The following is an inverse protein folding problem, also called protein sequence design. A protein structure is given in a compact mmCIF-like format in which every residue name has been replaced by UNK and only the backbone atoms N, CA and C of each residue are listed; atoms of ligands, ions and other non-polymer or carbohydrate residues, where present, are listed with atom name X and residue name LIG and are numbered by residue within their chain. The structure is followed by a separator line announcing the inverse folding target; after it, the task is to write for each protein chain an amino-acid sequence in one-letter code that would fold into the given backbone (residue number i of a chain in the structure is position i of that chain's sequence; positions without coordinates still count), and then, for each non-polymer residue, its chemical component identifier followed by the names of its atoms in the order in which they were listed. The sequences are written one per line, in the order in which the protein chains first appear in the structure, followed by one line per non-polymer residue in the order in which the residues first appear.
data_IF_716005010453
#
_entry.id   IF_716005010453
#
_cell.length_a   1.000
_cell.length_b   1.000
_cell.length_c   1.000
_cell.angle_alpha   90.00
_cell.angle_beta   90.00
_cell.angle_gamma   90.00
#
_symmetry.space_group_name_H-M   'P 1'
#
loop_
_entity.id
_entity.type
_entity.pdbx_description
1 polymer ?
#
# COMPACT_ATOMS: atom_id res chain seq x y z
N UNK A 1 18.36 -24.73 1.96
CA UNK A 1 17.13 -25.29 2.13
C UNK A 1 16.51 -24.38 3.43
N UNK A 2 15.26 -24.57 3.14
CA UNK A 2 14.72 -23.33 4.45
C UNK A 2 15.19 -23.85 6.13
N UNK A 3 15.51 -23.41 6.91
CA UNK A 3 15.54 -23.02 8.37
C UNK A 3 14.31 -23.50 8.74
N UNK A 4 14.35 -24.76 10.26
CA UNK A 4 13.52 -25.35 10.66
C UNK A 4 13.41 -24.84 12.25
N UNK A 5 12.90 -23.85 12.93
CA UNK A 5 12.99 -23.54 14.34
C UNK A 5 12.05 -23.68 15.18
N UNK A 6 12.21 -24.05 16.76
CA UNK A 6 11.34 -24.69 17.62
C UNK A 6 11.50 -23.29 18.47
N UNK A 7 10.07 -22.76 18.74
CA UNK A 7 9.59 -21.56 19.72
C UNK A 7 10.36 -22.68 20.97
N UNK A 8 11.11 -21.25 22.21
CA UNK A 8 11.99 -21.68 23.37
C UNK A 8 13.07 -22.37 22.89
N UNK A 9 13.27 -22.31 21.98
CA UNK A 9 14.77 -23.10 21.89
C UNK A 9 16.33 -22.18 20.87
N UNK A 10 15.31 -21.37 20.67
CA UNK A 10 16.10 -20.10 19.83
C UNK A 10 16.09 -18.46 20.40
N UNK A 11 16.51 -17.83 20.16
CA UNK A 11 16.22 -16.42 20.53
C UNK A 11 15.50 -16.16 19.57
N UNK A 12 14.52 -14.62 20.67
CA UNK A 12 13.97 -14.16 19.34
C UNK A 12 14.15 -13.27 18.45
N UNK A 13 15.56 -12.99 18.78
CA UNK A 13 15.88 -12.14 17.39
C UNK A 13 16.45 -13.04 15.99
N UNK A 14 16.46 -13.92 16.49
CA UNK A 14 16.49 -14.88 15.25
C UNK A 14 15.34 -15.41 14.26
N UNK A 15 13.93 -15.70 15.07
CA UNK A 15 13.20 -15.54 14.52
C UNK A 15 12.45 -14.40 14.29
N UNK A 16 12.49 -13.67 14.70
CA UNK A 16 12.10 -12.29 14.22
C UNK A 16 13.06 -11.18 13.46
N UNK A 17 14.02 -11.61 13.15
CA UNK A 17 14.98 -11.26 12.33
C UNK A 17 14.38 -11.07 10.65
N UNK A 18 14.24 -9.53 10.20
CA UNK A 18 14.00 -9.13 8.84
C UNK A 18 15.36 -8.73 8.36
N UNK A 19 15.43 -8.91 6.69
CA UNK A 19 16.18 -8.12 5.66
C UNK A 19 16.23 -6.86 5.90
N UNK A 20 17.65 -6.28 6.67
CA UNK A 20 17.70 -4.89 6.60
C UNK A 20 18.90 -4.39 5.09
N UNK A 21 18.24 -3.80 4.33
CA UNK A 21 19.11 -3.45 3.04
C UNK A 21 20.56 -2.88 3.14
N UNK A 22 21.75 -3.99 2.91
CA UNK A 22 23.07 -3.44 3.19
C UNK A 22 23.33 -2.23 2.62
N UNK A 23 22.95 -1.41 1.46
CA UNK A 23 22.85 -0.30 0.90
C UNK A 23 22.36 0.83 0.53
N UNK A 24 22.45 1.96 1.14
CA UNK A 24 21.16 3.36 1.22
C UNK A 24 21.71 3.73 0.01
N UNK A 25 20.11 3.77 -0.85
CA UNK A 25 19.82 4.81 -1.90
C UNK A 25 19.27 6.18 -2.12
N UNK A 26 19.76 6.23 -0.49
CA UNK A 26 19.11 7.69 -0.09
C UNK A 26 19.90 8.92 -0.83
N UNK A 27 21.60 8.89 -0.86
CA UNK A 27 21.86 9.66 -1.57
C UNK A 27 21.46 10.64 -2.98
N UNK A 28 21.41 8.69 -3.57
CA UNK A 28 21.02 8.71 -5.13
C UNK A 28 19.57 9.10 -5.48
N UNK A 29 18.89 9.22 -4.65
CA UNK A 29 17.67 9.50 -4.85
C UNK A 29 17.05 10.81 -4.60
N UNK A 30 18.24 11.74 -3.53
CA UNK A 30 17.89 12.58 -3.11
C UNK A 30 18.47 13.83 -4.22
N UNK A 31 19.81 13.46 -4.84
CA UNK A 31 20.35 13.61 -6.30
C UNK A 31 19.12 13.77 -7.15
N UNK A 32 18.52 12.78 -7.63
CA UNK A 32 17.23 12.39 -8.59
C UNK A 32 16.33 13.91 -8.39
N UNK A 33 16.06 13.81 -7.17
CA UNK A 33 14.98 14.72 -7.04
C UNK A 33 15.11 16.05 -7.26
N UNK A 34 15.97 16.29 -6.04
CA UNK A 34 16.96 17.70 -6.70
C UNK A 34 16.86 18.20 -8.35
N UNK A 35 17.12 17.02 -9.18
CA UNK A 35 17.48 17.33 -10.76
C UNK A 35 16.30 17.26 -11.12
N UNK A 36 15.22 16.84 -11.08
CA UNK A 36 13.91 17.07 -11.55
C UNK A 36 13.28 18.25 -11.11
N UNK A 37 13.17 18.33 -9.94
CA UNK A 37 13.29 20.09 -9.17
C UNK A 37 13.73 21.40 -10.27
N UNK A 38 14.72 20.90 -10.43
CA UNK A 38 15.38 21.91 -11.23
C UNK A 38 15.52 21.95 -12.46
N UNK A 39 15.05 20.96 -13.95
CA UNK A 39 15.27 20.62 -14.50
C UNK A 39 13.87 20.07 -15.35
N UNK A 40 12.83 19.79 -14.50
CA UNK A 40 11.50 19.27 -15.08
C UNK A 40 11.67 18.19 -16.09
N UNK A 41 10.72 18.36 -17.26
CA UNK A 41 10.62 17.67 -18.37
C UNK A 41 12.24 16.75 -18.97
N UNK A 42 13.24 17.99 -18.63
CA UNK A 42 14.47 18.10 -19.75
C UNK A 42 15.05 16.69 -18.47
N UNK A 43 15.07 16.68 -17.45
CA UNK A 43 15.62 15.47 -15.93
C UNK A 43 15.17 14.29 -16.07
N UNK A 44 13.75 14.36 -17.04
CA UNK A 44 12.73 12.95 -17.00
C UNK A 44 13.45 12.43 -17.85
N UNK A 45 13.41 13.17 -19.13
CA UNK A 45 14.39 12.60 -20.52
C UNK A 45 15.44 11.91 -20.27
N UNK A 46 16.26 12.57 -19.65
CA UNK A 46 17.92 11.97 -19.18
C UNK A 46 17.47 10.58 -18.73
N UNK A 47 16.83 10.80 -17.53
CA UNK A 47 16.57 9.57 -16.75
C UNK A 47 15.92 8.10 -17.72
N UNK A 48 14.72 8.33 -18.25
CA UNK A 48 14.22 7.97 -19.55
C UNK A 48 15.41 6.91 -20.09
N UNK A 49 16.32 7.89 -20.88
CA UNK A 49 17.58 7.17 -21.45
C UNK A 49 18.34 6.40 -20.88
N UNK A 50 19.05 7.08 -19.90
CA UNK A 50 19.54 6.49 -18.79
C UNK A 50 19.43 5.28 -17.93
N UNK A 51 18.17 5.37 -17.73
CA UNK A 51 17.63 3.91 -16.92
C UNK A 51 16.88 2.90 -18.04
N UNK A 52 15.94 3.34 -18.75
CA UNK A 52 15.06 2.74 -19.31
C UNK A 52 15.65 2.08 -20.74
N UNK A 53 16.43 2.97 -21.26
CA UNK A 53 17.02 3.00 -22.52
C UNK A 53 16.32 3.34 -23.68
N UNK A 54 15.35 4.56 -23.73
CA UNK A 54 14.91 4.67 -24.25
C UNK A 54 14.36 6.49 -24.46
N UNK A 55 14.12 7.22 -25.69
CA UNK A 55 14.05 8.51 -26.02
C UNK A 55 12.32 8.69 -25.96
N UNK A 56 12.13 9.42 -25.28
CA UNK A 56 10.72 9.72 -24.90
C UNK A 56 10.33 10.80 -25.05
N UNK A 57 9.79 11.48 -26.46
CA UNK A 57 9.49 12.78 -26.84
C UNK A 57 8.31 13.12 -26.34
N UNK A 58 7.18 12.51 -26.33
CA UNK A 58 6.11 12.78 -25.06
C UNK A 58 5.79 11.33 -23.91
N UNK A 59 6.30 12.09 -23.20
CA UNK A 59 5.60 11.19 -21.49
C UNK A 59 4.08 10.72 -21.69
N UNK A 60 3.15 11.72 -21.90
CA UNK A 60 1.28 11.24 -22.39
C UNK A 60 1.08 9.83 -22.72
N UNK A 61 0.61 9.24 -22.80
CA UNK A 61 0.23 8.19 -23.14
C UNK A 61 -1.06 8.28 -24.00
N UNK A 62 -0.95 8.23 -25.63
CA UNK A 62 -2.37 9.04 -26.05
C UNK A 62 -3.39 7.71 -26.97
N UNK A 63 -4.62 8.41 -26.62
CA UNK A 63 -5.64 7.65 -27.12
C UNK A 63 -5.67 6.43 -27.85
N UNK A 64 -5.17 6.21 -29.26
CA UNK A 64 -4.19 5.84 -29.94
C UNK A 64 -3.57 4.58 -29.66
N UNK A 65 -2.75 4.77 -29.00
CA UNK A 65 -1.35 4.11 -28.08
C UNK A 65 -2.63 3.20 -27.14
N UNK A 66 -3.70 3.69 -26.28
CA UNK A 66 -4.37 3.03 -25.32
C UNK A 66 -5.03 1.79 -26.12
N UNK A 67 -5.66 2.66 -27.53
CA UNK A 67 -6.83 1.29 -28.29
C UNK A 67 -5.84 0.09 -29.15
N UNK A 68 -4.34 0.82 -29.37
CA UNK A 68 -3.29 -0.35 -30.02
C UNK A 68 -3.27 -1.06 -28.87
N UNK A 69 -3.28 -0.94 -27.58
CA UNK A 69 -2.67 -1.46 -26.91
C UNK A 69 -4.01 -2.80 -26.73
N UNK A 70 -5.14 -2.36 -26.47
CA UNK A 70 -6.54 -3.22 -26.38
C UNK A 70 -6.63 -4.13 -27.30
N UNK A 71 -6.36 -3.76 -28.63
CA UNK A 71 -6.21 -4.50 -29.82
C UNK A 71 -5.23 -5.49 -29.61
N UNK A 72 -4.25 -5.89 -28.49
CA UNK A 72 -3.46 -7.04 -28.76
C UNK A 72 -3.58 -7.86 -27.31
N UNK A 73 -4.37 -6.89 -26.54
CA UNK A 73 -5.02 -8.26 -24.92
C UNK A 73 -6.20 -8.79 -25.93
N UNK A 74 -6.01 -10.55 -25.18
CA UNK A 74 -7.10 -11.40 -25.25
C UNK A 74 -8.27 -10.71 -25.18
N UNK A 75 -9.60 -10.95 -25.44
CA UNK A 75 -10.51 -10.54 -24.84
C UNK A 75 -11.52 -11.15 -24.12
N UNK A 76 -10.69 -12.16 -23.76
CA UNK A 76 -11.10 -13.58 -22.53
C UNK A 76 -10.02 -12.91 -21.15
N UNK A 77 -9.25 -12.23 -21.14
CA UNK A 77 -8.34 -11.47 -20.15
C UNK A 77 -8.91 -9.96 -19.71
N UNK A 78 -9.76 -8.99 -20.89
CA UNK A 78 -10.24 -8.01 -20.70
C UNK A 78 -11.72 -8.04 -19.56
N UNK A 79 -12.35 -9.41 -19.63
CA UNK A 79 -13.68 -9.72 -19.30
C UNK A 79 -13.14 -10.43 -17.79
N UNK A 80 -11.86 -10.94 -17.53
CA UNK A 80 -10.88 -11.15 -16.06
C UNK A 80 -10.95 -10.02 -15.46
N UNK A 81 -10.30 -9.11 -15.90
CA UNK A 81 -10.09 -7.64 -15.11
C UNK A 81 -11.61 -6.66 -15.02
N UNK A 82 -12.75 -7.12 -15.86
CA UNK A 82 -13.70 -6.25 -15.59
C UNK A 82 -14.45 -6.90 -14.41
N UNK A 83 -14.68 -8.78 -14.61
CA UNK A 83 -14.71 -9.28 -13.18
C UNK A 83 -14.09 -9.00 -11.92
N UNK A 84 -12.55 -9.05 -12.07
CA UNK A 84 -12.10 -8.67 -10.72
C UNK A 84 -12.20 -7.01 -10.66
N UNK A 85 -12.38 -6.44 -11.33
CA UNK A 85 -12.99 -4.78 -10.93
C UNK A 85 -14.53 -4.20 -10.74
N UNK A 86 -15.04 -5.76 -10.52
CA UNK A 86 -16.00 -5.56 -10.21
C UNK A 86 -16.41 -5.70 -8.65
N UNK A 87 -15.52 -7.27 -8.07
CA UNK A 87 -15.10 -7.32 -6.84
C UNK A 87 -14.45 -6.85 -6.32
N UNK A 88 -13.75 -5.52 -6.69
CA UNK A 88 -12.58 -4.57 -6.01
C UNK A 88 -13.74 -3.43 -5.58
N UNK A 89 -15.01 -3.47 -6.52
CA UNK A 89 -15.53 -2.33 -6.09
C UNK A 89 -17.01 -2.69 -5.15
N UNK A 90 -17.21 -3.62 -5.11
CA UNK A 90 -18.05 -4.29 -4.38
C UNK A 90 -18.05 -4.13 -2.79
N UNK A 91 -16.45 -4.62 -2.62
CA UNK A 91 -15.20 -4.16 -1.63
C UNK A 91 -15.14 -3.24 -0.88
N UNK A 92 -14.62 -2.21 -1.65
CA UNK A 92 -14.23 -0.82 -1.33
C UNK A 92 -15.36 0.14 -1.16
N UNK A 93 -16.72 0.14 -2.03
CA UNK A 93 -18.35 0.84 -1.71
C UNK A 93 -18.30 0.41 -0.25
N UNK A 94 -18.03 -1.06 0.58
CA UNK A 94 -18.22 -0.78 1.62
C UNK A 94 -17.73 0.07 2.71
N UNK A 95 -16.32 0.68 2.11
CA UNK A 95 -15.65 1.77 3.18
C UNK A 95 -16.11 3.37 3.25
N UNK A 96 -17.04 3.33 2.50
CA UNK A 96 -17.92 4.98 1.74
C UNK A 96 -17.77 5.97 3.27
N UNK A 97 -17.15 6.21 3.67
CA UNK A 97 -17.63 7.54 4.91
C UNK A 97 -18.59 8.87 5.14
N UNK A 98 -19.24 8.85 5.90
CA UNK A 98 -20.40 10.12 5.57
C UNK A 98 -19.78 10.96 6.42
N UNK A 99 -19.81 12.35 6.19
CA UNK A 99 -19.84 13.73 7.35
C UNK A 99 -20.71 13.49 7.87
N UNK A 100 -20.91 14.39 8.84
CA UNK A 100 -22.04 14.30 9.99
C UNK A 100 -21.85 15.79 10.82
N UNK A 101 -22.81 16.24 11.26
CA UNK A 101 -23.79 17.66 12.14
C UNK A 101 -23.77 17.13 13.36
N UNK A 102 -23.41 17.52 14.37
CA UNK A 102 -23.40 17.81 16.00
C UNK A 102 -24.45 18.84 16.07
N UNK A 103 -25.80 18.82 16.47
CA UNK A 103 -26.32 20.39 16.78
C UNK A 103 -26.87 19.85 18.30
N UNK A 104 -26.32 19.54 19.14
CA UNK A 104 -26.99 18.97 20.29
C UNK A 104 -27.09 20.12 21.22
N UNK A 105 -26.44 21.49 21.20
CA UNK A 105 -26.34 22.57 22.13
C UNK A 105 -27.23 23.76 21.11
N UNK A 106 -28.13 24.60 21.87
CA UNK A 106 -28.78 25.54 21.10
C UNK A 106 -27.32 26.65 20.61
N UNK A 107 -27.92 26.94 19.36
CA UNK A 107 -26.44 28.21 18.70
C UNK A 107 -25.44 27.38 18.70
N UNK A 108 -25.16 26.18 18.92
CA UNK A 108 -24.17 25.60 18.30
C UNK A 108 -24.07 24.41 17.49
N UNK A 109 -23.46 24.72 16.41
CA UNK A 109 -23.47 23.57 15.40
C UNK A 109 -21.74 22.82 14.89
N UNK A 110 -21.29 21.87 15.23
CA UNK A 110 -20.15 21.03 15.08
C UNK A 110 -20.30 20.45 14.08
N UNK A 111 -19.37 19.69 13.31
CA UNK A 111 -19.44 19.15 12.20
C UNK A 111 -17.92 18.29 11.79
N UNK A 112 -18.23 17.48 10.76
CA UNK A 112 -16.74 17.06 10.25
C UNK A 112 -17.42 16.80 8.65
N UNK A 113 -16.49 17.46 7.39
CA UNK A 113 -16.60 16.89 6.29
C UNK A 113 -15.64 15.92 5.97
N UNK A 114 -16.25 14.79 5.23
CA UNK A 114 -15.27 13.78 4.48
C UNK A 114 -15.57 14.13 2.34
N UNK A 115 -13.94 14.61 2.38
CA UNK A 115 -13.66 15.58 1.02
C UNK A 115 -12.54 14.87 0.35
N UNK A 116 -12.96 14.37 -0.78
CA UNK A 116 -12.17 13.59 -1.74
C UNK A 116 -10.66 14.29 -1.85
N UNK A 117 -9.49 13.59 -2.08
CA UNK A 117 -8.30 14.56 -2.80
C UNK A 117 -8.87 14.93 -3.99
N UNK A 118 -8.10 16.17 -4.55
CA UNK A 118 -8.38 16.33 -5.74
C UNK A 118 -8.17 15.34 -6.66
N UNK A 119 -6.19 15.47 -6.67
CA UNK A 119 -5.63 14.47 -7.37
C UNK A 119 -4.63 13.52 -7.00
N UNK A 120 -4.25 12.72 -7.53
CA UNK A 120 -4.02 11.14 -7.33
C UNK A 120 -2.91 10.46 -7.77
N UNK A 121 -1.74 10.40 -7.34
CA UNK A 121 -0.85 9.88 -8.09
C UNK A 121 -0.85 8.20 -7.81
N UNK A 122 -1.00 7.38 -9.47
CA UNK A 122 -0.82 6.01 -8.92
C UNK A 122 1.11 5.62 -9.65
N UNK A 123 1.70 4.92 -8.99
CA UNK A 123 2.51 4.21 -9.43
C UNK A 123 3.15 2.91 -9.34
N UNK A 124 2.52 2.40 -11.00
CA UNK A 124 2.47 1.02 -11.26
C UNK A 124 3.84 1.04 -11.89
N UNK A 125 4.47 -0.60 -10.99
CA UNK A 125 5.39 -0.91 -11.56
C UNK A 125 5.37 -1.35 -13.13
N UNK A 126 6.78 -1.32 -13.80
CA UNK A 126 6.75 -2.46 -15.00
C UNK A 126 8.21 -2.72 -14.83
N UNK A 127 8.39 -2.87 -16.34
CA UNK A 127 9.79 -3.85 -16.05
C UNK A 127 9.54 -5.64 -16.41
N UNK A 128 10.67 -6.26 -15.65
CA UNK A 128 10.75 -7.59 -15.84
C UNK A 128 8.94 -8.11 -15.14
N UNK A 129 8.11 -8.25 -14.61
CA UNK A 129 6.71 -8.28 -14.20
C UNK A 129 5.72 -7.09 -15.00
N UNK A 130 4.59 -7.20 -15.45
CA UNK A 130 3.54 -6.22 -15.50
C UNK A 130 2.64 -6.74 -14.21
N UNK A 131 2.28 -5.49 -13.54
CA UNK A 131 1.27 -5.65 -12.68
C UNK A 131 -0.17 -4.90 -13.18
N UNK A 132 -1.36 -5.44 -13.70
CA UNK A 132 -2.22 -5.01 -14.26
C UNK A 132 -3.13 -4.91 -12.66
N UNK A 133 -3.28 -5.53 -11.90
CA UNK A 133 -3.43 -6.07 -10.84
C UNK A 133 -3.69 -4.52 -10.30
N UNK A 134 -2.63 -3.92 -10.03
CA UNK A 134 -2.11 -2.93 -9.07
C UNK A 134 -2.90 -1.69 -9.75
N UNK A 135 -3.22 -1.54 -11.23
CA UNK A 135 -3.82 -0.67 -11.33
C UNK A 135 -5.46 -0.48 -10.62
N UNK A 136 -5.58 -1.52 -10.68
CA UNK A 136 -7.47 -2.11 -10.56
C UNK A 136 -7.65 -1.73 -9.15
N UNK A 137 -6.08 -2.25 -8.65
CA UNK A 137 -6.48 -2.09 -6.91
C UNK A 137 -5.86 -0.52 -6.70
N UNK A 138 -5.49 -0.01 -7.21
CA UNK A 138 -5.18 1.91 -6.51
C UNK A 138 -6.28 2.61 -6.78
N UNK A 139 -6.94 2.51 -8.63
CA UNK A 139 -7.44 3.45 -9.05
C UNK A 139 -9.29 3.43 -8.44
N UNK A 140 -9.41 1.71 -8.60
CA UNK A 140 -10.89 1.84 -8.35
C UNK A 140 -11.01 2.20 -6.62
N UNK A 141 -10.83 2.23 -5.46
CA UNK A 141 -10.77 2.92 -4.33
C UNK A 141 -10.85 4.31 -4.33
N UNK A 142 -9.68 5.33 -5.33
CA UNK A 142 -9.68 6.68 -5.43
C UNK A 142 -10.86 6.85 -6.17
N UNK A 143 -11.52 6.16 -7.23
CA UNK A 143 -12.52 6.16 -7.90
C UNK A 143 -13.94 6.26 -7.27
N UNK A 144 -14.29 5.59 -5.97
CA UNK A 144 -15.15 5.57 -4.73
C UNK A 144 -14.91 6.46 -4.17
N UNK A 145 -13.64 7.09 -3.30
CA UNK A 145 -13.47 8.26 -2.74
C UNK A 145 -13.71 9.64 -3.60
N UNK A 146 -13.99 9.30 -4.86
CA UNK A 146 -14.51 10.82 -5.50
C UNK A 146 -13.70 11.63 -6.00
N UNK A 147 -12.17 11.10 -5.68
CA UNK A 147 -11.20 11.58 -6.89
C UNK A 147 -11.52 12.19 -8.16
N UNK A 148 -11.73 13.26 -8.50
CA UNK A 148 -11.68 14.00 -9.57
C UNK A 148 -10.46 13.44 -11.03
N UNK A 149 -9.24 13.84 -10.39
CA UNK A 149 -8.04 13.51 -11.33
C UNK A 149 -6.76 12.34 -10.45
N UNK A 150 -6.88 11.58 -11.53
CA UNK A 150 -6.53 10.02 -11.42
C UNK A 150 -5.38 9.99 -12.03
N UNK A 151 -4.00 10.41 -12.15
CA UNK A 151 -2.61 10.47 -12.96
C UNK A 151 -1.92 9.05 -12.65
N UNK A 152 -1.76 8.42 -13.74
CA UNK A 152 -0.59 6.89 -13.38
C UNK A 152 0.57 7.43 -14.28
N UNK A 153 1.90 6.80 -13.53
CA UNK A 153 2.92 6.60 -13.93
C UNK A 153 3.28 5.13 -14.20
N UNK A 154 4.14 5.04 -15.14
CA UNK A 154 4.43 3.36 -15.75
C UNK A 154 5.65 3.19 -16.24
N UNK A 155 7.20 2.78 -15.98
CA UNK A 155 7.79 2.76 -17.38
C UNK A 155 7.93 2.53 -18.35
N UNK A 156 7.79 2.76 -19.19
CA UNK A 156 8.15 2.32 -20.76
C UNK A 156 8.99 1.40 -21.20
N UNK A 157 8.66 0.22 -21.66
CA UNK A 157 9.54 -0.62 -22.33
C UNK A 157 10.90 -0.06 -23.03
N UNK A 158 11.18 -0.79 -23.58
CA UNK A 158 12.50 -0.47 -25.29
C UNK A 158 12.15 0.18 -26.13
N UNK A 159 10.79 -0.22 -26.55
CA UNK A 159 9.66 0.09 -27.40
C UNK A 159 9.25 1.43 -27.36
N UNK A 160 9.73 2.40 -26.30
CA UNK A 160 8.89 3.70 -26.38
C UNK A 160 7.38 3.69 -25.53
N UNK A 161 6.66 2.53 -25.56
CA UNK A 161 5.54 2.15 -24.86
C UNK A 161 5.32 1.26 -23.82
N UNK A 162 3.85 1.11 -23.25
CA UNK A 162 3.72 1.38 -22.22
C UNK A 162 3.11 -0.63 -22.13
N UNK A 163 3.18 -1.23 -21.34
CA UNK A 163 2.70 -2.78 -21.51
C UNK A 163 0.82 -2.92 -21.71
N UNK A 164 0.51 -3.61 -22.84
CA UNK A 164 -0.82 -3.36 -23.15
C UNK A 164 -1.40 -4.49 -21.93
N UNK A 165 -1.65 -4.85 -21.51
CA UNK A 165 -1.75 -5.24 -20.18
C UNK A 165 -2.54 -4.32 -19.23
N UNK A 166 -0.82 -3.58 -18.39
CA UNK A 166 -1.34 -2.34 -17.81
C UNK A 166 -2.14 -1.11 -18.69
N UNK A 167 -2.29 -1.17 -19.78
CA UNK A 167 -2.99 0.15 -20.42
C UNK A 167 -4.29 -0.78 -20.35
N UNK A 168 -4.65 -1.78 -21.04
CA UNK A 168 -5.54 -2.84 -20.71
C UNK A 168 -6.79 -2.49 -18.70
N UNK A 169 -5.77 -2.68 -18.04
CA UNK A 169 -5.97 -2.63 -16.64
C UNK A 169 -6.84 -0.91 -16.33
N UNK A 170 -6.21 -0.28 -17.00
CA UNK A 170 -6.28 1.16 -16.95
C UNK A 170 -7.34 1.78 -17.72
N UNK A 171 -7.41 1.37 -18.22
CA UNK A 171 -9.07 1.75 -19.23
C UNK A 171 -10.26 0.79 -18.50
N UNK A 172 -10.17 -0.52 -18.38
CA UNK A 172 -11.27 -0.94 -17.16
C UNK A 172 -11.45 -0.01 -15.92
N UNK A 173 -10.16 0.28 -15.43
CA UNK A 173 -10.29 1.47 -13.99
C UNK A 173 -10.77 2.85 -14.39
N UNK A 174 -10.92 3.14 -15.72
CA UNK A 174 -11.21 4.47 -16.23
C UNK A 174 -10.11 5.16 -16.20
N UNK A 175 -8.81 5.03 -16.31
CA UNK A 175 -7.62 5.71 -16.06
C UNK A 175 -7.50 5.77 -17.37
N UNK A 176 -7.21 7.84 -17.44
CA UNK A 176 -7.17 8.11 -18.98
C UNK A 176 -5.85 8.72 -19.06
N UNK A 177 -5.12 9.20 -17.96
CA UNK A 177 -4.18 10.07 -17.87
C UNK A 177 -2.78 9.11 -17.47
N UNK A 178 -2.02 8.87 -18.40
CA UNK A 178 -0.98 7.92 -18.09
C UNK A 178 -0.06 8.33 -18.78
N UNK A 179 1.08 8.65 -18.00
CA UNK A 179 2.96 8.97 -18.18
C UNK A 179 3.59 7.64 -18.13
N UNK A 180 4.32 7.41 -19.28
CA UNK A 180 5.47 7.02 -19.35
C UNK A 180 7.04 7.25 -19.21
N UNK A 181 6.78 7.06 -17.38
CA UNK A 181 8.09 7.50 -16.69
C UNK A 181 7.76 6.52 -15.66
N UNK A 182 8.82 5.87 -15.12
CA UNK A 182 9.36 5.29 -13.76
C UNK A 182 10.37 5.88 -13.05
N UNK A 183 10.84 5.05 -11.97
CA UNK A 183 11.21 5.08 -11.02
C UNK A 183 11.04 6.18 -10.06
N UNK A 184 12.27 6.67 -9.18
CA UNK A 184 12.11 8.06 -8.23
C UNK A 184 11.83 8.80 -9.11
N UNK A 185 12.69 9.43 -10.29
CA UNK A 185 12.00 10.52 -10.82
C UNK A 185 10.41 10.50 -11.35
N UNK A 186 9.84 9.80 -11.17
CA UNK A 186 8.07 9.80 -11.81
C UNK A 186 7.55 10.15 -10.56
N UNK A 187 8.27 9.98 -8.97
CA UNK A 187 7.66 10.09 -7.68
C UNK A 187 8.28 11.70 -7.43
N UNK A 188 8.64 12.15 -7.76
CA UNK A 188 9.41 13.27 -8.25
C UNK A 188 8.84 13.90 -9.16
N UNK A 189 8.60 13.78 -9.90
CA UNK A 189 7.19 14.33 -10.97
C UNK A 189 6.19 14.51 -10.64
N UNK A 190 5.61 13.55 -10.13
CA UNK A 190 3.92 13.60 -9.14
C UNK A 190 4.33 14.64 -7.98
N UNK A 191 5.24 14.76 -7.17
CA UNK A 191 5.32 15.15 -5.86
C UNK A 191 5.15 16.75 -6.24
N UNK A 192 6.31 17.08 -7.23
CA UNK A 192 6.19 18.50 -7.81
C UNK A 192 6.14 19.21 -8.90
N UNK A 193 5.37 18.51 -9.71
CA UNK A 193 5.20 18.80 -10.93
C UNK A 193 6.11 18.98 -12.07
N UNK A 194 6.09 18.74 -13.12
CA UNK A 194 6.50 19.26 -14.23
C UNK A 194 5.94 19.90 -15.57
N UNK A 195 6.44 20.29 -16.35
CA UNK A 195 5.84 21.12 -17.48
C UNK A 195 4.50 19.83 -18.13
N UNK A 196 5.17 18.55 -17.97
CA UNK A 196 4.30 17.80 -18.69
C UNK A 196 3.15 16.61 -17.74
N UNK A 197 3.83 16.62 -16.39
CA UNK A 197 2.92 15.86 -15.18
C UNK A 197 2.60 16.71 -14.56
N UNK A 198 1.14 16.77 -14.02
CA UNK A 198 0.68 17.37 -12.57
C UNK A 198 1.12 17.44 -11.53
N UNK A 199 1.15 18.10 -10.57
CA UNK A 199 1.55 17.67 -9.29
C UNK A 199 0.03 16.84 -8.62
N UNK A 200 0.59 15.93 -7.86
CA UNK A 200 -0.43 15.36 -6.92
C UNK A 200 -0.86 15.85 -5.63
N UNK A 201 -1.98 15.12 -4.97
CA UNK A 201 -1.59 15.09 -3.59
C UNK A 201 -1.38 14.39 -2.87
N UNK A 202 -1.64 13.12 -3.52
CA UNK A 202 -1.05 11.71 -2.90
C UNK A 202 -0.61 11.05 -4.11
N UNK A 203 0.41 10.11 -3.55
CA UNK A 203 1.14 8.95 -4.50
C UNK A 203 1.15 7.67 -3.53
N UNK A 204 0.36 7.04 -4.20
CA UNK A 204 0.02 5.46 -4.22
C UNK A 204 1.12 4.01 -5.10
N UNK A 205 1.03 3.17 -5.16
CA UNK A 205 1.50 1.92 -5.00
C UNK A 205 2.28 1.65 -5.21
N UNK A 206 3.41 0.76 -4.93
CA UNK A 206 4.65 -0.35 -4.98
C UNK A 206 4.98 0.09 -5.94
N UNK A 207 6.49 -0.14 -5.18
CA UNK A 207 7.63 0.46 -6.04
C UNK A 207 8.98 -0.34 -5.81
N UNK A 208 9.94 -0.64 -6.35
CA UNK A 208 11.59 -0.73 -5.93
C UNK A 208 11.87 -0.21 -4.61
N UNK A 209 12.80 -0.03 -4.34
CA UNK A 209 13.67 0.88 -3.35
C UNK A 209 14.27 2.01 -3.56
N UNK A 210 14.17 2.28 -4.76
CA UNK A 210 14.45 3.60 -5.07
C UNK A 210 13.07 4.88 -4.68
N UNK A 211 11.39 3.97 -5.57
CA UNK A 211 10.72 4.15 -5.16
C UNK A 211 10.28 4.20 -3.84
N UNK A 212 10.46 3.74 -3.29
CA UNK A 212 10.22 3.67 -1.66
C UNK A 212 11.05 4.75 -1.06
N UNK A 213 12.34 4.77 -1.36
CA UNK A 213 12.78 5.75 -0.89
C UNK A 213 12.61 7.20 -1.52
N UNK A 214 12.27 7.38 -2.61
CA UNK A 214 11.52 8.95 -3.03
C UNK A 214 10.37 8.74 -2.60
N UNK A 215 9.32 7.77 -2.06
CA UNK A 215 8.43 8.19 -1.59
C UNK A 215 8.29 8.73 0.05
N UNK A 216 9.19 8.43 0.68
CA UNK A 216 10.09 8.43 2.19
C UNK A 216 10.15 10.20 1.81
N UNK A 217 11.38 10.26 1.14
CA UNK A 217 11.88 12.09 0.68
C UNK A 217 10.80 12.93 0.51
N UNK A 218 9.95 12.69 -0.56
CA UNK A 218 8.94 13.67 -0.49
C UNK A 218 7.83 13.94 0.31
N UNK A 219 7.77 12.92 1.66
CA UNK A 219 6.57 12.80 2.23
C UNK A 219 6.74 13.86 3.23
N UNK A 220 5.44 14.62 3.55
CA UNK A 220 4.90 15.82 3.98
C UNK A 220 5.38 16.92 2.83
N UNK A 221 5.73 16.91 1.36
CA UNK A 221 5.62 17.74 0.39
C UNK A 221 4.22 17.19 -0.05
N UNK A 222 4.18 16.10 -0.63
CA UNK A 222 2.76 15.10 -0.59
C UNK A 222 2.50 14.10 0.56
N UNK A 223 1.26 13.84 0.48
CA UNK A 223 1.15 12.26 0.81
C UNK A 223 1.24 11.19 0.31
N UNK A 224 1.14 10.12 0.99
CA UNK A 224 1.90 9.09 0.62
C UNK A 224 1.03 7.47 0.90
N UNK A 225 0.97 6.63 0.09
CA UNK A 225 0.25 5.50 1.06
C UNK A 225 0.92 5.03 2.40
N UNK A 226 2.07 3.99 2.19
CA UNK A 226 3.46 3.78 2.85
C UNK A 226 4.67 3.46 2.44
N UNK A 227 5.86 3.28 3.10
CA UNK A 227 6.88 3.12 2.98
C UNK A 227 6.67 1.53 2.52
N UNK A 228 6.65 1.19 0.99
CA UNK A 228 6.55 0.06 1.06
C UNK A 228 8.27 -1.00 0.75
N UNK A 229 8.35 -1.90 1.99
CA UNK A 229 9.41 -3.11 1.52
C UNK A 229 9.68 -4.09 0.85
N UNK A 230 10.28 -5.58 0.79
CA UNK A 230 9.89 -6.20 -0.05
C UNK A 230 8.18 -7.66 0.54
N UNK A 231 8.34 -8.35 -0.17
CA UNK A 231 6.62 -8.80 0.11
C UNK A 231 7.11 -9.79 0.84
N UNK A 232 5.81 -10.05 2.12
CA UNK A 232 5.71 -11.24 3.08
C UNK A 232 4.62 -11.93 2.84
N UNK A 233 4.75 -13.19 3.10
CA UNK A 233 3.60 -14.02 3.44
C UNK A 233 4.27 -14.65 4.77
N UNK A 234 2.82 -14.99 5.75
CA UNK A 234 3.23 -15.81 6.93
C UNK A 234 2.36 -16.94 6.78
N UNK A 235 2.60 -18.39 6.58
CA UNK A 235 1.27 -18.99 6.87
C UNK A 235 1.26 -19.81 8.18
N UNK A 236 0.10 -19.62 8.38
CA UNK A 236 -0.36 -20.71 9.95
C UNK A 236 -0.75 -22.02 9.53
N UNK A 237 -0.22 -22.80 10.20
CA UNK A 237 -0.84 -24.51 9.57
C UNK A 237 -1.11 -25.33 10.69
N UNK A 238 -1.84 -25.70 10.75
CA UNK A 238 -1.73 -27.14 11.63
C UNK A 238 -1.11 -28.45 10.51
N UNK A 239 -1.09 -29.44 11.80
CA UNK A 239 -0.65 -30.99 11.15
C UNK A 239 -1.66 -31.48 9.97
N UNK A 240 -2.40 -30.91 9.62
CA UNK A 240 -3.73 -31.78 8.74
C UNK A 240 -3.48 -30.81 7.35
N UNK A 241 -2.78 -30.05 7.65
CA UNK A 241 -2.71 -29.21 6.12
C UNK A 241 -2.05 -29.96 5.12
N UNK A 242 -2.36 -30.41 3.91
CA UNK A 242 -1.24 -30.50 2.70
C UNK A 242 -0.28 -29.75 2.52
N UNK A 243 1.39 -30.37 2.73
CA UNK A 243 2.40 -29.62 2.65
C UNK A 243 2.85 -29.32 1.39
N UNK A 244 2.20 -29.73 0.39
CA UNK A 244 2.14 -29.23 -1.13
C UNK A 244 1.75 -27.72 -1.29
N UNK A 245 0.24 -27.40 -0.53
CA UNK A 245 -0.78 -26.21 -0.85
C UNK A 245 0.04 -25.42 0.18
N UNK A 246 0.69 -25.49 1.50
CA UNK A 246 1.66 -24.61 2.09
C UNK A 246 3.04 -24.50 1.48
N UNK A 247 3.69 -25.10 0.58
CA UNK A 247 5.21 -25.05 -0.14
C UNK A 247 4.45 -23.82 -1.12
N UNK A 248 3.09 -23.97 -1.78
CA UNK A 248 2.84 -23.18 -2.89
C UNK A 248 2.84 -22.04 -2.82
N UNK A 249 2.01 -21.72 -1.66
CA UNK A 249 1.86 -20.91 -0.83
C UNK A 249 2.92 -19.63 -0.40
N UNK A 250 4.01 -20.31 0.14
CA UNK A 250 5.06 -19.74 0.67
C UNK A 250 5.99 -19.53 -0.97
N UNK A 251 6.27 -19.86 -2.05
CA UNK A 251 6.54 -19.96 -2.94
C UNK A 251 5.89 -19.00 -3.82
N UNK A 252 4.78 -18.49 -3.80
CA UNK A 252 3.81 -17.70 -4.64
C UNK A 252 4.85 -15.86 -3.98
N UNK A 253 4.59 -15.55 -3.12
CA UNK A 253 6.01 -14.75 -2.54
C UNK A 253 7.10 -14.53 -2.74
N UNK A 254 7.78 -15.70 -2.31
CA UNK A 254 9.46 -15.90 -2.72
C UNK A 254 9.69 -15.77 -4.04
N UNK A 255 8.62 -15.57 -5.14
CA UNK A 255 8.86 -15.61 -6.46
C UNK A 255 9.11 -13.99 -6.77
N UNK A 256 8.65 -13.30 -6.04
CA UNK A 256 8.58 -11.53 -6.27
C UNK A 256 9.85 -10.57 -5.92
N UNK A 257 10.81 -11.25 -5.03
CA UNK A 257 11.94 -10.75 -5.12
C UNK A 257 12.93 -11.60 -4.28
N UNK A 258 14.37 -11.08 -4.38
CA UNK A 258 15.25 -12.41 -3.28
C UNK A 258 15.34 -11.94 -2.05
N UNK A 259 14.34 -10.49 -1.53
CA UNK A 259 14.44 -10.40 -0.64
C UNK A 259 13.12 -10.68 0.02
N UNK A 260 11.92 -11.01 -0.52
CA UNK A 260 11.09 -11.34 0.05
C UNK A 260 11.26 -12.41 0.86
N UNK A 261 9.92 -12.26 1.82
CA UNK A 261 10.18 -13.11 2.87
C UNK A 261 8.98 -14.08 3.29
N UNK A 262 8.86 -15.88 3.59
CA UNK A 262 8.28 -16.52 3.62
C UNK A 262 8.77 -17.19 4.88
N UNK A 263 7.48 -17.47 5.49
CA UNK A 263 7.18 -17.76 6.84
C UNK A 263 6.18 -18.81 6.83
N UNK A 264 6.60 -20.01 7.36
CA UNK A 264 5.31 -20.85 7.74
C UNK A 264 5.40 -21.22 9.26
N UNK A 265 4.52 -21.36 10.47
CA UNK A 265 4.37 -21.40 11.56
C UNK A 265 3.09 -22.13 12.00
N UNK A 266 3.68 -23.86 12.38
CA UNK A 266 2.64 -24.80 12.71
C UNK A 266 3.02 -25.28 13.93
N UNK A 267 1.87 -26.07 14.63
CA UNK A 267 2.45 -26.93 15.90
C UNK A 267 2.71 -28.65 15.65
N UNK A 268 3.20 -28.76 13.97
CA UNK A 268 3.33 -30.08 13.43
C UNK A 268 5.04 -30.03 12.98
N UNK A 269 5.77 -30.55 13.92
CA UNK A 269 7.27 -31.15 13.23
C UNK A 269 6.68 -31.74 12.12
N UNK A 270 6.46 -32.55 11.93
CA UNK A 270 5.96 -33.74 10.83
C UNK A 270 5.26 -33.14 9.26
N UNK A 271 4.67 -31.52 9.86
CA UNK A 271 4.21 -30.65 8.79
C UNK A 271 5.63 -29.50 8.51
N UNK A 272 6.37 -29.37 9.01
CA UNK A 272 7.56 -28.89 8.90
C UNK A 272 8.63 -29.31 7.85
N UNK A 273 8.65 -30.91 8.90
CA UNK A 273 9.60 -31.16 7.64
C UNK A 273 9.66 -31.42 6.39
N UNK A 274 8.16 -32.23 5.77
CA UNK A 274 7.33 -32.13 5.03
C UNK A 274 7.15 -30.87 3.80
N UNK A 275 6.67 -29.86 4.44
CA UNK A 275 7.31 -29.11 3.75
C UNK A 275 8.10 -28.44 3.26
N UNK A 276 9.27 -28.55 4.15
CA UNK A 276 10.77 -28.21 3.88
C UNK A 276 11.15 -29.03 2.67
N UNK A 277 11.08 -30.28 2.46
CA UNK A 277 11.18 -31.40 1.52
C UNK A 277 9.92 -30.75 0.26
N UNK A 278 8.97 -30.52 0.10
CA UNK A 278 8.11 -29.99 -0.87
C UNK A 278 8.17 -28.90 -1.57
N UNK A 279 9.12 -27.94 -0.83
CA UNK A 279 9.65 -26.83 -0.98
C UNK A 279 11.12 -27.08 -2.12
N UNK A 280 11.36 -27.97 -2.13
CA UNK A 280 12.49 -28.19 -2.82
C UNK A 280 12.72 -29.08 -4.15
N UNK A 281 11.42 -29.26 -4.03
CA UNK A 281 10.91 -30.44 -5.32
C UNK A 281 10.07 -29.03 -6.16
N UNK A 282 9.56 -28.63 -5.74
CA UNK A 282 8.72 -26.87 -6.41
C UNK A 282 9.25 -25.72 -7.00
N UNK A 283 10.79 -25.80 -6.00
CA UNK A 283 11.27 -24.82 -6.53
C UNK A 283 11.66 -25.13 -7.66
N UNK A 284 12.74 -26.55 -8.24
CA UNK A 284 13.08 -26.82 -9.82
C UNK A 284 11.93 -26.59 -10.54
N UNK A 285 11.17 -26.50 -10.48
CA UNK A 285 9.70 -26.11 -11.29
C UNK A 285 9.26 -24.65 -11.35
N UNK A 286 10.21 -23.68 -11.19
CA UNK A 286 9.88 -22.63 -10.95
C UNK A 286 10.75 -21.79 -12.13
N UNK A 287 9.89 -21.24 -12.94
CA UNK A 287 10.45 -20.44 -14.44
C UNK A 287 11.12 -18.93 -13.36
N UNK A 288 11.39 -18.67 -12.23
CA UNK A 288 12.13 -17.90 -11.82
C UNK A 288 12.35 -18.34 -10.23
N UNK A 289 12.97 -19.82 -10.13
CA UNK A 289 13.68 -20.56 -9.17
C UNK A 289 14.80 -19.85 -8.37
N UNK A 290 15.66 -19.44 -8.99
CA UNK A 290 16.71 -18.30 -9.10
C UNK A 290 16.49 -17.11 -7.96
N UNK A 291 15.44 -16.62 -8.06
CA UNK A 291 14.93 -15.39 -7.16
C UNK A 291 14.03 -16.09 -6.26
N UNK A 292 13.40 -16.97 -6.13
CA UNK A 292 12.24 -17.87 -4.94
C UNK A 292 13.16 -18.41 -4.44
N UNK A 293 14.60 -19.69 -4.61
CA UNK A 293 15.37 -19.73 -3.76
C UNK A 293 16.40 -19.06 -3.10
N UNK A 294 16.63 -17.78 -3.09
CA UNK A 294 17.62 -16.95 -2.59
C UNK A 294 16.84 -16.17 -1.67
N UNK A 295 15.34 -15.82 -1.95
CA UNK A 295 14.47 -15.81 -0.52
C UNK A 295 14.19 -16.60 0.46
N UNK A 296 14.09 -17.92 0.01
CA UNK A 296 13.84 -19.03 0.59
C UNK A 296 14.76 -19.41 1.64
N UNK A 297 16.42 -19.42 0.91
CA UNK A 297 17.44 -20.13 1.60
C UNK A 297 17.84 -18.71 2.75
N UNK A 298 17.69 -17.60 2.41
CA UNK A 298 18.06 -16.33 3.42
C UNK A 298 16.75 -15.86 4.22
N UNK A 299 15.89 -15.55 3.50
CA UNK A 299 14.60 -15.08 4.59
C UNK A 299 13.35 -16.25 4.96
N UNK A 300 13.75 -17.07 4.55
CA UNK A 300 12.73 -18.29 4.32
C UNK A 300 12.57 -18.41 5.94
N UNK A 301 11.44 -18.99 7.04
CA UNK A 301 11.57 -19.59 8.37
C UNK A 301 10.36 -20.63 8.28
N UNK A 302 10.70 -21.57 8.97
CA UNK A 302 9.56 -22.45 9.16
C UNK A 302 9.72 -22.75 10.97
N UNK A 303 8.62 -22.00 11.84
CA UNK A 303 8.80 -22.10 12.65
C UNK A 303 7.49 -22.95 13.56
N UNK A 304 8.20 -23.98 14.25
CA UNK A 304 7.26 -24.92 15.32
C UNK A 304 7.03 -24.12 16.36
N UNK A 305 5.46 -24.27 16.59
CA UNK A 305 4.90 -23.73 18.03
C UNK A 305 4.83 -24.67 18.83
N UNK A 306 4.72 -23.99 20.18
CA UNK A 306 4.16 -25.88 20.94
C UNK A 306 2.30 -25.81 20.38
N UNK A 307 2.02 -24.44 20.14
CA UNK A 307 0.23 -24.95 19.92
C UNK A 307 -0.38 -23.62 18.71
N UNK A 308 -1.13 -23.70 18.02
CA UNK A 308 -1.28 -22.24 17.28
C UNK A 308 -2.04 -20.79 18.06
N UNK A 309 -2.17 -20.67 19.11
CA UNK A 309 -2.39 -20.01 19.95
C UNK A 309 -0.87 -18.90 20.42
N UNK A 310 -0.17 -19.94 20.43
CA UNK A 310 1.49 -19.53 20.48
C UNK A 310 1.87 -18.99 18.94
N UNK A 311 1.94 -19.57 17.95
CA UNK A 311 1.88 -19.46 16.87
C UNK A 311 1.35 -18.02 16.58
N UNK A 312 0.18 -17.88 16.74
CA UNK A 312 -0.53 -16.61 16.23
C UNK A 312 0.18 -15.04 17.19
N UNK A 313 0.81 -15.75 18.60
CA UNK A 313 1.39 -14.53 19.28
C UNK A 313 2.59 -13.98 18.49
N UNK A 314 3.81 -15.53 17.71
CA UNK A 314 4.66 -15.31 17.25
C UNK A 314 3.85 -14.46 15.71
N UNK A 315 3.30 -14.51 15.22
CA UNK A 315 2.52 -13.88 14.06
C UNK A 315 1.84 -12.69 14.16
N UNK A 316 1.61 -12.44 15.64
CA UNK A 316 0.87 -11.01 15.33
C UNK A 316 2.26 -9.89 16.08
N UNK A 317 3.99 -10.66 16.07
CA UNK A 317 5.08 -9.97 16.31
C UNK A 317 5.40 -10.22 15.48
N UNK A 318 5.50 -10.68 14.26
CA UNK A 318 6.19 -10.59 12.74
C UNK A 318 4.97 -9.61 11.98
N UNK A 319 3.97 -9.11 12.32
CA UNK A 319 2.77 -8.48 11.57
C UNK A 319 3.37 -8.63 10.12
N UNK A 320 3.16 -9.74 9.62
CA UNK A 320 3.18 -10.08 8.15
C UNK A 320 2.23 -8.98 7.71
N UNK A 321 2.84 -9.05 5.89
CA UNK A 321 1.94 -8.60 4.67
C UNK A 321 0.23 -9.12 4.51
N UNK A 322 0.92 -10.44 4.15
CA UNK A 322 0.14 -11.70 4.08
C UNK A 322 0.20 -12.35 5.57
N UNK A 323 -1.00 -12.98 5.58
CA UNK A 323 -0.95 -14.18 6.70
C UNK A 323 -2.50 -15.31 5.80
N UNK A 324 -2.06 -16.08 6.50
CA UNK A 324 -2.86 -17.25 5.59
C UNK A 324 -2.81 -18.01 7.15
N UNK A 325 -4.19 -18.41 7.58
CA UNK A 325 -4.99 -19.39 8.29
C UNK A 325 -5.51 -20.43 7.84
N UNK A 326 -4.05 -21.44 7.39
CA UNK A 326 -4.66 -22.85 6.97
C UNK A 326 -5.19 -24.15 7.88
N UNK A 327 -6.28 -23.94 8.37
CA UNK A 327 -7.02 -24.28 9.75
C UNK A 327 -8.34 -24.76 9.45
N UNK A 328 -8.84 -26.26 9.83
CA UNK A 328 -10.48 -26.45 9.65
C UNK A 328 -11.40 -25.33 10.20
N UNK A 329 -11.21 -24.51 11.32
CA UNK A 329 -11.88 -23.14 11.87
C UNK A 329 -11.83 -21.95 12.29
N UNK A 330 -10.73 -21.16 11.09
CA UNK A 330 -10.49 -20.41 10.78
C UNK A 330 -10.48 -19.31 11.60
N UNK A 331 -12.35 -19.14 11.68
CA UNK A 331 -12.72 -17.87 12.44
C UNK A 331 -12.50 -18.08 13.81
N UNK A 332 -12.57 -19.27 14.64
CA UNK A 332 -12.03 -19.23 15.91
C UNK A 332 -10.51 -18.38 16.18
N UNK A 333 -9.98 -18.39 15.16
CA UNK A 333 -8.78 -17.60 15.46
C UNK A 333 -8.62 -16.18 15.10
N UNK A 334 -9.37 -15.69 14.24
CA UNK A 334 -9.50 -14.21 13.29
C UNK A 334 -9.73 -13.62 14.65
N UNK A 335 -10.79 -13.44 16.12
CA UNK A 335 -10.13 -12.44 16.84
C UNK A 335 -8.60 -12.41 17.87
N UNK A 336 -8.44 -13.28 17.29
CA UNK A 336 -6.68 -13.29 18.24
C UNK A 336 -5.53 -12.47 17.43
N UNK A 337 -5.59 -12.45 15.70
CA UNK A 337 -4.75 -12.40 14.55
C UNK A 337 -5.19 -9.90 15.02
N UNK A 338 -3.92 -9.88 15.67
CA UNK A 338 -4.20 -7.88 15.95
C UNK A 338 -3.09 -7.49 14.35
N UNK A 339 -2.42 -8.05 13.92
CA UNK A 339 -1.27 -7.22 13.49
C UNK A 339 -1.05 -8.50 11.98
N UNK A 340 -2.09 -7.90 10.94
CA UNK A 340 -1.45 -8.35 9.18
C UNK A 340 -2.41 -7.46 8.58
N UNK A 341 -1.73 -7.29 7.05
CA UNK A 341 -1.73 -6.52 6.33
C UNK A 341 -2.90 -7.19 5.84
N UNK A 342 -3.27 -8.13 4.98
CA UNK A 342 -4.46 -9.25 4.90
C UNK A 342 -4.41 -10.49 5.45
N UNK A 343 -5.93 -11.19 5.71
CA UNK A 343 -5.68 -12.57 6.58
C UNK A 343 -6.46 -13.11 5.46
N UNK A 344 -6.27 -14.59 5.16
CA UNK A 344 -6.78 -15.74 4.22
C UNK A 344 -6.72 -16.53 5.32
N UNK A 345 -8.46 -17.16 5.13
CA UNK A 345 -8.96 -18.19 6.00
C UNK A 345 -9.30 -19.53 5.25
N UNK A 346 -8.80 -20.36 5.89
CA UNK A 346 -8.86 -21.61 5.39
C UNK A 346 -8.23 -22.15 4.41
N UNK A 347 -7.81 -23.65 4.37
CA UNK A 347 -6.80 -23.94 3.54
C UNK A 347 -7.01 -23.84 1.61
N UNK A 348 -8.07 -23.48 1.18
CA UNK A 348 -8.40 -22.80 -0.39
C UNK A 348 -8.27 -21.40 -0.17
N UNK A 349 -7.67 -20.77 0.29
CA UNK A 349 -8.02 -19.02 0.08
C UNK A 349 -6.24 -18.91 0.22
N UNK A 350 -5.61 -19.47 -0.90
CA UNK A 350 -4.37 -18.99 -0.98
C UNK A 350 -4.03 -17.53 -1.66
N UNK A 351 -3.10 -16.95 -1.28
CA UNK A 351 -2.58 -15.61 -1.17
C UNK A 351 -3.23 -14.90 -2.41
N UNK A 352 -2.85 -15.72 -3.84
CA UNK A 352 -3.06 -14.84 -4.93
C UNK A 352 -4.88 -14.79 -5.19
N UNK A 353 -5.52 -15.41 -4.18
CA UNK A 353 -7.09 -15.37 -4.19
C UNK A 353 -7.07 -13.32 -4.08
N UNK A 354 -6.59 -12.77 -2.91
CA UNK A 354 -6.19 -11.69 -2.78
C UNK A 354 -6.16 -10.92 -3.81
N UNK A 355 -4.50 -11.13 -4.31
CA UNK A 355 -3.65 -10.20 -4.97
C UNK A 355 -4.68 -9.84 -6.49
N UNK A 356 -5.35 -10.87 -6.85
CA UNK A 356 -6.21 -10.91 -8.35
C UNK A 356 -7.84 -10.99 -7.99
N UNK A 357 -8.39 -11.20 -7.22
CA UNK A 357 -9.81 -11.61 -7.70
C UNK A 357 -10.48 -11.55 -6.54
N UNK A 358 -10.45 -11.60 -4.88
CA UNK A 358 -11.28 -11.30 -4.18
C UNK A 358 -11.82 -9.94 -3.77
N UNK A 359 -11.51 -9.29 -4.28
CA UNK A 359 -11.48 -7.61 -3.82
C UNK A 359 -11.19 -6.60 -2.85
N UNK A 360 -10.97 -7.45 -1.60
CA UNK A 360 -9.57 -6.82 -1.15
C UNK A 360 -8.54 -6.41 -1.49
N UNK A 361 -8.07 -5.20 -1.09
CA UNK A 361 -7.07 -4.61 -1.78
C UNK A 361 -5.42 -5.00 -1.34
N UNK A 362 -4.35 -5.56 -2.64
CA UNK A 362 -3.48 -6.37 -2.29
C UNK A 362 -2.06 -5.52 -1.68
N UNK A 363 -2.17 -3.51 -2.00
CA UNK A 363 -1.52 -2.55 -1.78
C UNK A 363 -1.25 -2.68 -0.19
N UNK A 364 -0.74 -3.28 0.56
CA UNK A 364 -0.80 -3.95 2.35
C UNK A 364 0.61 -3.24 2.75
N UNK A 365 0.73 -3.47 3.82
CA UNK A 365 1.45 -2.36 4.63
C UNK A 365 2.97 -3.89 5.01
N UNK A 366 4.04 -3.46 4.43
CA UNK A 366 5.28 -4.48 4.67
C UNK A 366 6.02 -4.49 5.74
N UNK A 367 7.30 -5.15 5.88
CA UNK A 367 7.68 -4.47 7.15
C UNK A 367 7.84 -4.49 8.66
N UNK A 368 6.27 -5.23 8.87
CA UNK A 368 5.97 -4.93 10.77
C UNK A 368 5.27 -3.99 10.52
N UNK A 369 4.68 -2.85 9.37
CA UNK A 369 4.31 -1.93 9.62
C UNK A 369 2.68 -2.13 9.61
N UNK A 370 1.59 -3.12 9.45
CA UNK A 370 0.93 -3.74 9.86
C UNK A 370 0.53 -3.73 11.51
N UNK A 371 1.59 -3.40 12.16
CA UNK A 371 0.97 -2.30 13.49
C UNK A 371 0.31 -1.26 13.25
N UNK A 372 0.45 -0.50 12.52
CA UNK A 372 0.11 0.56 12.53
C UNK A 372 -0.36 1.72 10.98
N UNK A 373 0.16 0.70 9.86
CA UNK A 373 -0.75 0.93 8.81
C UNK A 373 -2.28 -0.19 8.15
N UNK A 374 -2.92 0.61 7.17
CA UNK A 374 -3.66 -0.61 6.98
C UNK A 374 -3.55 -0.62 5.62
N UNK A 375 -4.13 -1.54 4.87
CA UNK A 375 -4.36 -1.68 3.61
C UNK A 375 -5.11 -0.74 2.89
N UNK A 376 -4.76 -0.15 0.90
CA UNK A 376 -5.00 0.96 0.71
C UNK A 376 -6.52 0.71 0.74
N UNK A 377 -6.87 1.74 1.08
CA UNK A 377 -8.76 1.88 0.82
C UNK A 377 -9.31 3.16 0.55
N UNK A 378 -10.42 3.39 0.41
CA UNK A 378 -10.94 4.86 0.41
C UNK A 378 -10.70 5.92 1.19
N UNK A 379 -10.40 5.46 2.24
CA UNK A 379 -9.92 6.30 3.37
C UNK A 379 -8.26 7.16 2.87
N UNK A 380 -7.79 6.37 2.45
CA UNK A 380 -6.71 6.93 2.18
C UNK A 380 -6.73 7.72 0.84
N UNK A 381 -7.96 8.21 0.26
CA UNK A 381 -7.98 9.03 -0.61
C UNK A 381 -9.36 10.52 -0.17
N UNK A 382 -9.17 10.27 0.87
CA UNK A 382 -10.32 11.23 1.54
C UNK A 382 -9.31 12.10 2.56
N UNK A 383 -9.85 13.36 2.53
CA UNK A 383 -9.36 14.06 4.04
C UNK A 383 -10.30 14.65 4.42
N UNK A 384 -10.65 14.71 6.35
CA UNK A 384 -11.31 15.19 6.53
C UNK A 384 -11.34 16.65 7.20
N UNK A 385 -12.21 17.52 7.18
CA UNK A 385 -11.99 18.86 7.43
C UNK A 385 -13.31 19.41 8.76
N UNK A 386 -13.16 19.92 9.98
CA UNK A 386 -13.67 20.18 10.91
C UNK A 386 -14.32 21.36 10.57
N UNK A 387 -15.50 22.21 10.93
CA UNK A 387 -16.30 23.00 11.31
C UNK A 387 -16.93 23.46 12.53
N UNK A 388 -17.00 24.59 12.86
CA UNK A 388 -17.63 24.89 14.34
C UNK A 388 -18.35 26.06 13.60
N UNK A 389 -19.67 26.28 14.17
CA UNK A 389 -20.60 27.56 14.74
C UNK A 389 -20.86 27.82 15.34
N UNK A 390 -20.76 29.15 15.86
CA UNK A 390 -21.28 29.51 17.24
C UNK A 390 -22.01 30.82 17.24
N UNK A 391 -23.49 30.63 17.63
CA UNK A 391 -24.71 32.37 17.89
C UNK A 391 -23.65 33.09 18.57
N UNK A 392 -24.24 34.38 19.32
CA UNK A 392 -23.58 35.05 19.58
C UNK A 392 -24.04 34.56 21.11
N UNK A 393 -25.28 34.69 21.20
CA UNK A 393 -25.94 34.28 22.40
C UNK A 393 -25.25 32.74 22.75
N UNK A 394 -24.60 31.81 21.79
CA UNK A 394 -24.24 30.55 22.46
C UNK A 394 -22.66 30.96 23.24
N UNK A 395 -21.92 31.69 22.56
CA UNK A 395 -20.58 32.18 22.95
C UNK A 395 -20.90 32.63 23.89
N UNK A 396 -21.37 33.95 24.34
CA UNK A 396 -21.87 34.80 25.59
C UNK A 396 -21.78 33.24 26.62
N UNK A 397 -22.21 32.45 26.64
CA UNK A 397 -22.00 31.85 27.83
C UNK A 397 -21.25 30.54 27.94
N UNK A 398 -20.04 30.59 26.97
CA UNK A 398 -18.38 30.15 27.02
C UNK A 398 -17.88 30.91 26.65
N UNK A 399 -17.77 31.91 26.58
CA UNK A 399 -16.66 32.78 26.23
C UNK A 399 -15.62 33.17 27.99
N UNK A 400 -16.27 33.36 28.80
CA UNK A 400 -15.40 33.19 29.67
C UNK A 400 -14.49 32.05 30.41
N UNK A 401 -15.13 30.82 30.20
CA UNK A 401 -14.47 29.48 29.97
C UNK A 401 -13.39 29.97 29.01
N UNK A 402 -13.81 30.09 27.77
CA UNK A 402 -12.36 30.23 26.93
C UNK A 402 -11.71 30.75 27.04
N UNK A 403 -11.96 31.87 27.52
CA UNK A 403 -10.57 33.13 27.72
C UNK A 403 -10.23 32.88 29.08
N UNK A 404 -10.66 32.54 29.86
CA UNK A 404 -10.03 31.32 31.15
C UNK A 404 -9.10 30.46 30.83
N UNK A 405 -9.23 29.42 29.94
CA UNK A 405 -8.44 28.53 29.60
C UNK A 405 -6.88 28.99 28.62
N UNK A 406 -7.24 29.93 27.62
CA UNK A 406 -6.48 30.13 27.20
C UNK A 406 -5.07 31.97 27.43
N UNK A 407 -6.00 32.02 28.75
CA UNK A 407 -4.78 33.13 30.17
C UNK A 407 -4.47 31.88 30.97
N UNK A 408 -4.55 30.66 31.03
CA UNK A 408 -3.66 29.39 31.85
C UNK A 408 -2.44 29.03 30.84
N UNK A 409 -2.98 28.63 29.92
CA UNK A 409 -1.92 28.79 28.37
C UNK A 409 -0.79 29.79 28.47
N UNK A 410 -1.11 30.72 28.63
CA UNK A 410 -0.30 32.15 28.38
C UNK A 410 -0.70 33.01 27.48
N UNK A 411 -1.92 32.25 26.54
CA UNK A 411 -2.23 32.92 25.69
C UNK A 411 -2.98 34.35 25.22
N UNK A 412 -2.89 34.98 25.44
CA UNK A 412 -3.66 36.49 26.04
C UNK A 412 -4.30 36.47 24.60
N UNK A 413 -3.76 36.32 23.57
CA UNK A 413 -4.47 37.24 22.14
C UNK A 413 -5.80 36.07 21.95
N UNK A 414 -5.40 34.85 22.21
CA UNK A 414 -6.46 33.97 22.52
C UNK A 414 -7.57 34.20 22.92
N UNK A 415 -7.26 34.45 24.50
CA UNK A 415 -8.16 35.45 25.13
C UNK A 415 -9.29 36.43 24.42
N UNK A 416 -8.04 37.58 24.45
CA UNK A 416 -8.84 38.54 23.90
C UNK A 416 -9.66 38.40 22.62
N UNK A 417 -9.17 37.50 21.81
CA UNK A 417 -10.31 37.07 20.57
C UNK A 417 -11.59 36.83 20.82
N UNK A 418 -12.06 36.27 21.74
CA UNK A 418 -13.41 36.04 22.74
C UNK A 418 -13.83 37.12 23.54
N UNK A 419 -12.91 37.82 24.14
CA UNK A 419 -13.57 38.79 25.02
C UNK A 419 -13.93 40.35 24.53
N UNK A 420 -12.92 40.68 23.35
CA UNK A 420 -13.33 42.12 22.44
C UNK A 420 -14.73 41.70 21.87
N UNK A 421 -15.73 40.46 21.60
CA UNK A 421 -16.75 40.29 21.12
C UNK A 421 -17.85 40.65 21.82
N UNK A 422 -17.52 40.91 23.21
CA UNK A 422 -18.18 40.83 24.54
C UNK A 422 -17.68 42.66 24.82
N UNK A 423 -17.08 43.39 24.29
CA UNK A 423 -16.57 44.90 24.98
C UNK A 423 -15.69 44.33 26.34
N UNK A 424 -15.21 43.30 26.61
CA UNK A 424 -14.20 42.85 27.91
C UNK A 424 -12.82 42.87 27.61
N UNK A 425 -12.44 44.12 27.07
CA UNK A 425 -10.80 44.04 26.24
C UNK A 425 -10.10 44.54 27.15
N UNK A 426 -10.36 45.28 28.53
CA UNK A 426 -9.81 45.65 29.65
C UNK A 426 -9.77 44.54 30.84
N UNK A 427 -9.57 43.55 31.15
CA UNK A 427 -9.74 42.95 31.96
C UNK A 427 -7.71 42.65 32.02
N UNK A 428 -7.06 43.29 33.27
CA UNK A 428 -5.83 43.25 33.84
C UNK A 428 -5.27 41.65 34.14
#
# INVERSE_FOLDING_TARGET
MIKIFEMGKIRDEEIFARFEPTSSVEDIVKGIIARVRAEGDAALRAYSAEFDHVDIEDFLVSAAEIEAALAKVEPEFIAVLEEAAANIRAFHSKQVRNSFILADKPGVILGQRVIPLEKVGLYVPGGTAAYPSTVLMDAIPAKIAGVEEIVMVTPPNKEGSVNPYILAAAHVAGVGRIFKVGGAQAVAALAYGTASIPRVDKIVGPGNAFVAEAKKQVFGQVGIDMIAGPSEVLVLADGKSDPRFVAADLLSQAEHDKNASAVLITDSMALAEAVQQELEVQLAQLKREEIARASIDHNGKIIVAHDLREGIEAANRIAPEHMEVCVDQPFDYLPLIKNAGSVFLGRYNAEPTGDYFAGPNHTLPTSGTARFYSPLGVDDFVKKMQYSYYTKDALEKDYDKISMFANKEGLTAHARAVDIRFGKEDRD
#
